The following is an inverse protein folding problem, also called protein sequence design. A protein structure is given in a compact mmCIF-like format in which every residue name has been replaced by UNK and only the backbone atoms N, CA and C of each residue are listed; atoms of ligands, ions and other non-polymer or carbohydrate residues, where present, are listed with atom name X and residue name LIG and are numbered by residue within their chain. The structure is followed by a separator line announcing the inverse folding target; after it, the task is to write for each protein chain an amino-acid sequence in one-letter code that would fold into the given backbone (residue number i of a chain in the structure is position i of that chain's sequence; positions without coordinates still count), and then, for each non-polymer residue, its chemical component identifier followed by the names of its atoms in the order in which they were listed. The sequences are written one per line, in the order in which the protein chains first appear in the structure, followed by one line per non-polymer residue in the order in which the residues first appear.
data_IF_984741191864
#
_entry.id   IF_984741191864
#
_cell.length_a   1.000
_cell.length_b   1.000
_cell.length_c   1.000
_cell.angle_alpha   90.00
_cell.angle_beta   90.00
_cell.angle_gamma   90.00
#
_symmetry.space_group_name_H-M   'P 1'
#
loop_
_entity.id
_entity.type
_entity.pdbx_description
1 polymer ?
#
# COMPACT_ATOMS: atom_id res chain seq x y z
N UNK A 1 17.71 22.90 -29.78
CA UNK A 1 16.78 22.36 -28.76
C UNK A 1 16.48 20.92 -28.90
N UNK A 2 17.05 19.92 -28.40
CA UNK A 2 16.28 18.40 -28.57
C UNK A 2 15.03 18.53 -27.94
N UNK A 3 13.67 17.95 -28.42
CA UNK A 3 12.20 18.13 -27.78
C UNK A 3 12.17 16.67 -27.38
N UNK A 4 12.70 16.93 -25.64
CA UNK A 4 12.60 15.53 -25.27
C UNK A 4 11.51 15.38 -24.43
N UNK A 5 11.53 14.31 -23.77
CA UNK A 5 10.38 14.01 -22.65
C UNK A 5 10.66 13.07 -21.69
N UNK A 6 10.14 13.08 -20.78
CA UNK A 6 10.72 12.41 -19.57
C UNK A 6 9.82 11.30 -19.40
N UNK A 7 10.13 10.11 -18.63
CA UNK A 7 9.47 9.18 -17.69
C UNK A 7 10.01 8.93 -17.40
N UNK A 8 8.69 8.86 -15.97
CA UNK A 8 9.13 8.55 -14.68
C UNK A 8 8.44 7.36 -13.87
N UNK A 9 8.71 6.31 -13.28
CA UNK A 9 8.51 5.30 -12.53
C UNK A 9 8.99 4.90 -11.78
N UNK A 10 8.46 4.14 -10.24
CA UNK A 10 9.42 3.40 -9.36
C UNK A 10 8.99 1.83 -9.49
N UNK A 11 10.49 1.26 -9.60
CA UNK A 11 11.03 -0.12 -10.11
C UNK A 11 9.91 -1.00 -8.72
N UNK A 12 9.49 -1.82 -8.94
CA UNK A 12 8.59 -2.52 -8.13
C UNK A 12 9.18 -3.83 -7.60
N UNK A 13 11.22 -3.95 -8.44
CA UNK A 13 11.73 -5.24 -7.30
C UNK A 13 12.91 -4.29 -6.75
N UNK A 14 13.01 -3.23 -7.29
CA UNK A 14 14.32 -2.40 -6.07
C UNK A 14 14.05 -1.60 -5.70
N UNK A 15 12.12 -0.69 -5.75
CA UNK A 15 11.81 0.25 -5.22
C UNK A 15 12.54 2.09 -5.38
N UNK A 16 13.40 1.69 -5.97
CA UNK A 16 14.09 3.05 -6.79
C UNK A 16 13.44 3.46 -7.98
N UNK A 17 13.40 5.00 -7.58
CA UNK A 17 12.55 5.59 -8.66
C UNK A 17 13.50 5.62 -10.11
N UNK A 18 13.19 5.90 -11.33
CA UNK A 18 13.39 5.79 -12.64
C UNK A 18 13.18 6.58 -13.20
N UNK A 19 14.25 7.59 -13.23
CA UNK A 19 13.82 8.79 -14.56
C UNK A 19 14.38 8.37 -16.03
N UNK A 20 14.14 8.25 -17.32
CA UNK A 20 14.05 8.27 -18.07
C UNK A 20 14.26 9.87 -19.70
N UNK A 21 14.55 9.94 -20.27
CA UNK A 21 14.58 10.99 -21.06
C UNK A 21 14.43 10.43 -22.72
N UNK A 22 13.64 10.58 -23.75
CA UNK A 22 14.02 10.05 -25.06
C UNK A 22 13.61 11.33 -25.84
N UNK A 23 13.76 11.39 -27.32
CA UNK A 23 13.25 12.49 -27.65
C UNK A 23 12.23 12.02 -28.54
N UNK A 24 11.18 12.67 -29.14
CA UNK A 24 10.23 12.37 -29.27
C UNK A 24 10.19 12.20 -30.72
N UNK A 25 11.10 12.26 -31.26
CA UNK A 25 11.71 11.86 -32.81
C UNK A 25 11.25 10.17 -32.09
N UNK A 26 12.50 10.00 -31.42
CA UNK A 26 13.01 8.58 -31.54
C UNK A 26 11.66 7.95 -30.90
N UNK A 27 10.54 8.48 -29.60
CA UNK A 27 9.46 7.31 -29.55
C UNK A 27 8.26 7.62 -30.47
N UNK A 28 8.34 8.37 -31.86
CA UNK A 28 7.58 8.40 -32.91
C UNK A 28 8.15 7.43 -33.95
N UNK A 29 9.41 7.38 -34.03
CA UNK A 29 10.06 6.16 -34.97
C UNK A 29 10.21 4.79 -34.27
N UNK A 30 10.08 4.29 -33.10
CA UNK A 30 10.45 3.00 -32.86
C UNK A 30 9.62 2.49 -31.58
N UNK A 31 9.36 1.81 -30.93
CA UNK A 31 9.40 1.41 -29.52
C UNK A 31 10.57 1.36 -28.95
N UNK A 32 10.04 2.24 -27.72
CA UNK A 32 11.36 2.29 -27.02
C UNK A 32 10.90 1.70 -25.00
N UNK A 33 12.52 1.42 -24.68
CA UNK A 33 12.71 0.42 -23.65
C UNK A 33 13.26 1.19 -22.43
N UNK A 34 13.02 1.32 -21.44
CA UNK A 34 13.52 1.89 -20.66
C UNK A 34 13.75 1.14 -19.06
N UNK A 35 14.87 0.65 -18.85
CA UNK A 35 14.73 -0.55 -18.30
C UNK A 35 15.52 0.16 -16.47
N UNK A 36 15.00 -0.42 -15.59
CA UNK A 36 15.93 -0.20 -14.42
C UNK A 36 17.32 -0.28 -14.28
N UNK A 37 17.96 0.46 -13.38
CA UNK A 37 19.24 0.47 -13.22
C UNK A 37 19.31 -1.51 -12.16
N UNK A 38 18.63 -2.09 -12.27
CA UNK A 38 18.51 -3.30 -11.61
C UNK A 38 18.24 -4.77 -12.60
N UNK A 39 17.53 -4.05 -13.76
CA UNK A 39 17.54 -4.87 -14.81
C UNK A 39 16.19 -5.91 -14.86
N UNK A 40 15.93 -5.28 -13.51
CA UNK A 40 14.20 -6.61 -13.41
C UNK A 40 13.01 -5.88 -13.52
N UNK A 41 12.75 -4.93 -14.41
CA UNK A 41 11.77 -3.69 -14.48
C UNK A 41 12.34 -3.49 -16.27
N UNK A 42 11.33 -3.04 -16.92
CA UNK A 42 10.98 -1.90 -18.03
C UNK A 42 9.92 -1.41 -17.83
N UNK A 43 9.87 -0.19 -18.42
CA UNK A 43 8.76 0.90 -18.98
C UNK A 43 8.91 0.74 -20.19
N UNK A 44 7.85 -0.02 -21.19
CA UNK A 44 7.95 -0.25 -22.59
C UNK A 44 6.63 0.77 -22.97
N UNK A 45 7.05 1.84 -24.27
CA UNK A 45 6.23 2.74 -25.29
C UNK A 45 6.73 2.29 -26.14
N UNK A 46 5.41 1.89 -27.25
CA UNK A 46 4.88 1.54 -28.65
C UNK A 46 3.90 2.45 -29.10
N UNK A 47 4.18 2.83 -30.23
CA UNK A 47 3.34 3.53 -31.15
C UNK A 47 3.08 2.45 -32.48
N UNK A 48 1.34 3.17 -32.73
CA UNK A 48 0.76 2.64 -34.11
C UNK A 48 1.16 4.09 -34.74
N UNK A 49 1.35 5.10 -34.79
CA UNK A 49 1.14 6.31 -35.10
C UNK A 49 0.54 7.38 -34.84
N UNK A 50 -1.01 6.85 -34.28
CA UNK A 50 -2.05 7.27 -34.01
C UNK A 50 -1.89 7.47 -32.13
N UNK A 51 -1.66 6.14 -31.43
CA UNK A 51 -1.51 5.79 -29.94
C UNK A 51 -0.66 5.51 -29.84
N UNK A 52 -0.18 5.80 -28.23
CA UNK A 52 0.77 5.54 -27.62
C UNK A 52 0.74 4.33 -26.45
N UNK A 53 1.02 3.32 -26.87
CA UNK A 53 0.81 2.07 -26.01
C UNK A 53 2.10 2.17 -24.54
N UNK A 54 1.49 2.07 -23.59
CA UNK A 54 2.61 2.19 -22.27
C UNK A 54 2.07 0.59 -21.26
N UNK A 55 3.58 0.11 -21.37
CA UNK A 55 3.83 -1.05 -20.18
C UNK A 55 4.26 -0.72 -19.40
N UNK A 56 3.59 -0.15 -17.64
CA UNK A 56 4.08 0.42 -16.74
C UNK A 56 4.06 -0.35 -15.57
N UNK A 57 5.33 -0.54 -15.43
CA UNK A 57 5.79 -1.53 -13.82
C UNK A 57 5.56 -0.68 -12.86
N UNK A 58 5.06 -1.07 -11.61
CA UNK A 58 4.23 -0.16 -11.16
C UNK A 58 4.95 -0.68 -9.37
N UNK A 59 5.70 0.47 -8.55
CA UNK A 59 5.94 0.71 -7.80
C UNK A 59 4.70 0.22 -6.41
N UNK A 60 3.27 0.45 -7.14
CA UNK A 60 2.62 0.30 -5.90
C UNK A 60 1.98 -1.10 -5.66
N UNK A 61 1.98 -1.40 -6.51
CA UNK A 61 0.97 -2.93 -6.48
C UNK A 61 1.97 -4.09 -6.80
N UNK A 62 2.93 -3.80 -7.14
CA UNK A 62 4.31 -4.84 -7.22
C UNK A 62 4.12 -5.57 -9.61
N UNK A 63 3.00 -5.02 -9.75
CA UNK A 63 2.59 -5.68 -10.25
C UNK A 63 2.94 -4.85 -12.14
N UNK A 64 2.18 -4.72 -13.36
CA UNK A 64 2.32 -3.75 -14.88
C UNK A 64 1.08 -3.66 -15.37
N UNK A 65 1.07 -2.23 -15.60
CA UNK A 65 -0.35 -1.39 -15.88
C UNK A 65 -0.09 -1.40 -17.66
N UNK A 66 -1.16 -1.72 -18.30
CA UNK A 66 -1.36 -0.51 -19.36
C UNK A 66 -1.92 0.12 -19.73
N UNK A 67 -1.59 1.13 -20.47
CA UNK A 67 -2.57 2.73 -20.70
C UNK A 67 -2.06 2.85 -22.23
N UNK A 68 -3.31 3.19 -22.86
CA UNK A 68 -2.95 4.15 -23.98
C UNK A 68 -3.70 5.58 -24.16
N UNK A 69 -2.68 6.30 -24.65
CA UNK A 69 -3.01 7.77 -24.63
C UNK A 69 -2.79 8.32 -26.16
N UNK A 70 -3.37 9.65 -26.68
CA UNK A 70 -3.17 10.09 -27.77
C UNK A 70 -1.51 10.49 -28.06
N UNK A 71 -1.18 10.49 -29.16
CA UNK A 71 -0.06 11.20 -29.74
C UNK A 71 0.50 12.73 -29.38
N UNK A 72 -0.51 13.30 -29.53
CA UNK A 72 -0.78 14.62 -28.82
C UNK A 72 -0.65 14.63 -27.35
N UNK A 73 -1.53 13.65 -26.44
CA UNK A 73 -1.01 14.35 -24.83
C UNK A 73 0.20 13.85 -24.84
N UNK A 74 0.86 12.42 -24.89
CA UNK A 74 2.41 12.29 -25.09
C UNK A 74 3.66 13.12 -25.24
N UNK A 75 3.52 13.68 -26.18
CA UNK A 75 4.23 14.43 -27.23
C UNK A 75 4.00 15.84 -26.93
N UNK A 76 2.91 16.67 -26.87
CA UNK A 76 3.14 18.22 -26.78
C UNK A 76 2.48 18.38 -25.12
N UNK A 77 1.67 17.56 -24.56
CA UNK A 77 1.23 17.47 -23.40
C UNK A 77 1.68 18.18 -22.11
N UNK A 78 1.10 19.09 -21.04
CA UNK A 78 1.64 19.66 -20.16
C UNK A 78 2.52 18.44 -18.86
N UNK A 79 1.63 17.41 -19.01
CA UNK A 79 2.29 16.13 -18.37
C UNK A 79 0.74 14.93 -18.27
N UNK A 80 1.12 13.78 -18.39
CA UNK A 80 0.77 12.82 -18.25
C UNK A 80 1.06 11.97 -17.31
N UNK A 81 0.08 11.77 -15.91
CA UNK A 81 0.03 10.69 -14.52
C UNK A 81 -0.90 9.56 -15.51
N UNK A 82 -0.31 8.70 -14.73
CA UNK A 82 -0.98 7.29 -14.78
C UNK A 82 -1.24 6.60 -13.32
N UNK A 83 -2.61 6.33 -12.97
CA UNK A 83 -2.75 5.89 -12.05
C UNK A 83 -2.82 4.21 -11.40
N UNK A 84 -2.03 3.47 -10.48
CA UNK A 84 -2.88 2.04 -10.52
C UNK A 84 -4.03 1.85 -10.46
N UNK A 85 -4.03 0.97 -11.62
CA UNK A 85 -5.90 0.93 -11.02
C UNK A 85 -6.52 -0.30 -9.82
N UNK A 86 -5.78 -0.44 -9.01
CA UNK A 86 -6.02 -1.41 -7.60
C UNK A 86 -5.86 -0.30 -6.57
N UNK A 87 -4.71 0.47 -6.42
CA UNK A 87 -5.31 1.56 -5.14
C UNK A 87 -5.28 2.71 -6.07
N UNK A 88 -5.11 3.45 -6.97
CA UNK A 88 -5.74 4.28 -7.45
C UNK A 88 -4.75 5.95 -7.13
N UNK A 89 -3.41 5.17 -6.46
CA UNK A 89 -1.89 6.04 -6.65
C UNK A 89 -1.01 6.45 -8.13
N UNK A 90 -1.06 7.18 -7.91
CA UNK A 90 0.02 7.31 -9.53
C UNK A 90 1.28 6.31 -9.39
N UNK A 91 1.08 5.79 -10.44
CA UNK A 91 2.61 4.95 -10.85
C UNK A 91 3.40 5.15 -12.06
N UNK A 92 3.02 6.07 -12.47
CA UNK A 92 3.80 6.79 -13.87
C UNK A 92 3.39 7.92 -14.32
N UNK A 93 4.72 9.37 -14.02
CA UNK A 93 4.27 10.28 -15.13
C UNK A 93 5.13 10.33 -15.87
N UNK A 94 4.78 11.15 -17.09
CA UNK A 94 5.08 11.24 -18.16
C UNK A 94 5.26 12.73 -18.88
N UNK A 95 6.32 13.75 -18.62
CA UNK A 95 6.00 14.90 -18.72
C UNK A 95 7.62 15.39 -19.36
N UNK A 96 7.60 17.20 -18.57
CA UNK A 96 9.09 18.11 -18.55
C UNK A 96 9.66 17.10 -17.60
N UNK A 97 11.01 17.31 -17.38
CA UNK A 97 12.22 16.45 -16.60
C UNK A 97 11.86 17.04 -15.40
N UNK A 98 11.74 18.36 -15.06
CA UNK A 98 11.52 18.89 -13.76
C UNK A 98 10.15 18.38 -12.97
N UNK A 99 8.90 17.85 -13.75
CA UNK A 99 7.82 17.77 -13.01
C UNK A 99 7.97 16.41 -12.91
N UNK A 100 8.65 15.67 -13.77
CA UNK A 100 8.83 14.25 -13.44
C UNK A 100 9.78 13.28 -12.65
N UNK A 101 10.76 14.35 -11.98
CA UNK A 101 11.49 14.43 -11.03
C UNK A 101 10.90 14.64 -9.57
N UNK A 102 10.02 15.51 -9.82
CA UNK A 102 9.13 16.06 -8.59
C UNK A 102 7.79 14.87 -8.29
N UNK A 103 7.28 14.61 -9.25
CA UNK A 103 6.75 13.59 -9.07
C UNK A 103 7.25 12.05 -8.43
N UNK A 104 8.06 11.66 -9.31
CA UNK A 104 9.05 10.73 -8.75
C UNK A 104 9.34 10.21 -7.54
N UNK A 105 10.11 11.90 -6.74
CA UNK A 105 10.55 12.05 -5.01
C UNK A 105 9.14 11.46 -4.98
N UNK A 106 8.03 12.33 -5.02
CA UNK A 106 6.98 12.43 -4.08
C UNK A 106 6.60 10.83 -4.59
N UNK A 107 6.59 10.08 -5.13
CA UNK A 107 6.34 8.42 -5.18
C UNK A 107 7.14 7.76 -4.24
N UNK A 108 8.50 8.13 -4.43
CA UNK A 108 9.26 7.52 -3.49
C UNK A 108 8.77 7.34 -1.78
N UNK A 109 8.80 9.10 -1.73
CA UNK A 109 8.62 9.48 0.14
C UNK A 109 7.32 8.61 0.55
N UNK A 110 6.35 8.55 -0.69
CA UNK A 110 5.12 7.64 -0.20
C UNK A 110 5.15 6.53 0.22
N UNK A 111 5.95 5.93 -1.18
CA UNK A 111 6.21 4.04 -0.76
C UNK A 111 6.92 3.99 0.16
N UNK A 112 8.02 4.96 0.59
CA UNK A 112 8.47 4.53 1.46
C UNK A 112 7.78 4.49 3.02
N UNK A 113 6.96 5.49 3.35
CA UNK A 113 5.68 5.83 4.12
C UNK A 113 5.00 4.70 4.53
N UNK A 114 4.78 4.19 3.10
CA UNK A 114 3.15 3.12 3.28
C UNK A 114 4.23 1.67 3.31
N UNK A 115 5.26 1.38 3.02
CA UNK A 115 6.26 0.61 3.54
C UNK A 115 6.63 -0.16 5.33
N UNK A 116 7.32 1.58 5.24
CA UNK A 116 7.16 1.86 7.13
C UNK A 116 5.81 1.32 7.97
N UNK A 117 4.67 1.39 7.60
CA UNK A 117 3.74 1.73 8.06
C UNK A 117 2.92 0.18 7.92
N UNK A 118 3.56 -0.67 6.58
CA UNK A 118 2.73 -1.68 6.59
C UNK A 118 3.78 -2.70 7.45
N UNK A 119 5.52 -2.47 7.74
CA UNK A 119 6.27 -2.89 8.49
C UNK A 119 5.74 -3.34 9.74
N UNK A 120 5.30 -1.95 10.49
CA UNK A 120 5.09 -1.87 11.80
C UNK A 120 3.58 -2.55 11.74
N UNK A 121 2.45 -2.33 10.44
CA UNK A 121 1.48 -3.18 10.64
C UNK A 121 1.64 -4.79 10.40
N UNK A 122 2.58 -5.41 9.74
CA UNK A 122 2.91 -6.76 9.84
C UNK A 122 3.09 -7.35 10.89
N UNK A 123 4.15 -6.65 11.99
CA UNK A 123 4.37 -6.73 13.53
C UNK A 123 3.30 -7.53 14.28
N UNK A 124 2.42 -5.67 14.28
CA UNK A 124 1.17 -5.98 14.72
C UNK A 124 -0.04 -6.85 14.28
N UNK A 125 0.14 -7.28 13.14
CA UNK A 125 -1.08 -8.15 12.46
C UNK A 125 -0.34 -9.76 12.72
N UNK A 126 0.56 -10.36 13.32
CA UNK A 126 0.90 -11.44 13.56
C UNK A 126 0.67 -11.75 15.60
N UNK A 127 0.88 -10.52 15.98
CA UNK A 127 0.48 -10.49 17.47
C UNK A 127 -1.28 -10.57 17.75
N UNK A 128 -1.18 -9.66 16.79
CA UNK A 128 -3.24 -9.48 16.99
C UNK A 128 -3.47 -10.77 16.64
N UNK A 129 -3.50 -11.25 15.24
CA UNK A 129 -3.78 -12.49 14.87
C UNK A 129 -3.70 -13.60 16.12
N UNK A 130 -2.65 -13.86 16.77
CA UNK A 130 -2.03 -14.85 17.75
C UNK A 130 -3.67 -13.96 19.51
N UNK A 131 -2.98 -13.01 19.86
CA UNK A 131 -4.23 -12.18 20.68
C UNK A 131 -6.07 -12.21 20.35
N UNK A 132 -6.35 -12.42 18.95
CA UNK A 132 -7.31 -12.84 18.64
C UNK A 132 -7.65 -14.61 18.73
N UNK A 133 -6.69 -15.10 18.86
CA UNK A 133 -6.88 -16.73 18.66
C UNK A 133 -7.24 -17.00 20.00
N UNK A 134 -6.19 -16.46 20.75
CA UNK A 134 -6.12 -16.73 22.41
C UNK A 134 -7.64 -16.02 23.23
N UNK A 135 -7.93 -14.86 22.67
CA UNK A 135 -9.43 -14.89 22.81
C UNK A 135 -10.93 -15.54 22.58
N UNK A 136 -9.94 -16.29 21.39
CA UNK A 136 -11.55 -17.06 20.78
C UNK A 136 -11.65 -18.26 21.58
N UNK A 137 -10.28 -18.96 22.10
CA UNK A 137 -10.17 -20.13 22.93
C UNK A 137 -10.44 -19.84 24.50
N UNK A 138 -10.26 -18.13 24.92
CA UNK A 138 -10.64 -17.90 26.21
C UNK A 138 -12.18 -17.70 26.15
N UNK A 139 -12.80 -17.56 25.12
CA UNK A 139 -14.12 -17.47 25.01
C UNK A 139 -15.38 -18.69 24.73
N UNK A 140 -14.72 -19.92 23.95
CA UNK A 140 -15.05 -21.02 23.92
C UNK A 140 -15.09 -21.83 24.89
N UNK A 141 -14.17 -21.53 26.18
CA UNK A 141 -14.06 -22.11 27.32
C UNK A 141 -14.95 -21.21 28.45
N UNK A 142 -15.87 -20.34 27.78
CA UNK A 142 -16.65 -19.38 28.50
C UNK A 142 -16.10 -18.27 29.72
N UNK A 143 -14.89 -18.47 29.56
CA UNK A 143 -13.80 -17.22 30.31
C UNK A 143 -14.04 -15.73 29.82
N UNK A 144 -15.02 -15.20 28.91
CA UNK A 144 -15.31 -13.90 28.76
C UNK A 144 -16.84 -13.73 29.74
N UNK A 145 -16.30 -12.67 30.67
CA UNK A 145 -17.57 -12.01 31.37
C UNK A 145 -18.13 -10.75 31.48
N UNK A 146 -19.01 -9.96 32.27
CA UNK A 146 -19.09 -8.49 32.49
C UNK A 146 -19.37 -8.77 33.70
N UNK A 147 -18.81 -8.18 34.57
CA UNK A 147 -19.28 -7.61 36.36
C UNK A 147 -20.85 -7.05 36.67
N UNK A 148 -21.55 -6.70 35.70
CA UNK A 148 -22.91 -6.77 35.55
C UNK A 148 -23.83 -8.41 35.65
N UNK A 149 -23.34 -9.45 35.29
CA UNK A 149 -23.40 -10.61 35.29
C UNK A 149 -23.70 -10.75 33.31
N UNK A 150 -23.61 -10.18 32.50
CA UNK A 150 -23.66 -10.81 31.29
C UNK A 150 -22.69 -11.22 30.62
N UNK A 151 -23.33 -12.41 29.88
CA UNK A 151 -22.10 -13.01 29.08
C UNK A 151 -22.15 -12.31 27.49
N UNK A 152 -23.15 -11.43 27.07
CA UNK A 152 -23.10 -10.97 25.78
C UNK A 152 -21.93 -10.05 25.76
N UNK A 153 -21.16 -10.16 24.77
CA UNK A 153 -20.22 -8.94 24.34
C UNK A 153 -19.80 -9.10 23.03
N UNK A 154 -19.43 -7.83 22.30
CA UNK A 154 -18.87 -7.83 21.23
C UNK A 154 -17.99 -7.12 21.08
N UNK A 155 -16.84 -7.29 20.33
CA UNK A 155 -15.57 -7.58 19.97
C UNK A 155 -14.74 -6.12 19.14
N UNK A 156 -14.54 -5.61 19.73
CA UNK A 156 -13.68 -4.18 18.26
C UNK A 156 -12.07 -4.36 18.34
N UNK A 157 -11.99 -4.86 17.02
CA UNK A 157 -10.26 -5.09 16.62
C UNK A 157 -9.76 -3.40 15.88
N UNK A 158 -8.94 -2.58 16.93
CA UNK A 158 -7.96 -1.37 16.55
C UNK A 158 -6.71 -1.89 16.17
N UNK A 159 -5.71 -0.75 16.12
CA UNK A 159 -4.15 -0.95 15.53
C UNK A 159 -3.59 -1.30 16.52
N UNK A 160 -3.82 -2.10 17.92
CA UNK A 160 -2.82 -2.74 18.71
C UNK A 160 -3.20 -2.54 19.63
N UNK A 161 -4.48 -2.91 19.87
CA UNK A 161 -5.69 -3.24 20.67
C UNK A 161 -7.20 -4.13 20.20
N UNK A 162 -7.63 -4.85 21.57
CA UNK A 162 -8.79 -5.70 21.07
C UNK A 162 -9.41 -4.96 21.84
N UNK A 163 -10.91 -4.19 21.75
CA UNK A 163 -11.73 -3.76 22.94
C UNK A 163 -13.19 -4.89 22.90
N UNK A 164 -13.41 -5.35 23.86
CA UNK A 164 -14.07 -6.57 24.35
C UNK A 164 -15.18 -5.56 24.97
N UNK A 165 -16.86 -5.34 24.48
CA UNK A 165 -17.65 -4.37 25.11
C UNK A 165 -19.21 -5.16 25.56
N UNK A 166 -19.59 -4.78 26.64
CA UNK A 166 -20.81 -5.57 26.94
C UNK A 166 -21.94 -5.19 26.59
N UNK A 167 -22.59 -6.40 25.90
CA UNK A 167 -23.76 -5.76 25.01
C UNK A 167 -24.93 -5.20 26.03
N UNK A 168 -24.87 -5.44 27.39
CA UNK A 168 -26.01 -5.18 28.25
C UNK A 168 -25.79 -3.72 28.79
N UNK A 169 -24.67 -3.64 29.23
CA UNK A 169 -24.03 -2.50 30.25
C UNK A 169 -23.54 -1.19 29.11
N UNK A 170 -22.53 -1.94 28.28
CA UNK A 170 -21.84 -0.99 27.64
C UNK A 170 -20.39 -0.96 27.81
N UNK A 171 -19.79 -1.59 29.46
CA UNK A 171 -18.70 -1.71 29.88
C UNK A 171 -17.60 -2.02 28.88
N UNK A 172 -16.41 -1.92 28.94
CA UNK A 172 -15.34 -1.84 28.60
C UNK A 172 -13.73 -2.66 28.74
N UNK A 173 -13.34 -3.44 28.48
CA UNK A 173 -12.45 -4.19 28.73
C UNK A 173 -11.28 -4.31 27.46
N UNK A 174 -10.79 -3.49 27.78
CA UNK A 174 -9.81 -3.34 26.33
C UNK A 174 -8.19 -3.93 26.78
N UNK A 175 -7.70 -5.02 25.81
CA UNK A 175 -6.51 -5.72 25.53
C UNK A 175 -5.46 -5.41 24.53
N UNK A 176 -4.97 -4.92 25.29
CA UNK A 176 -3.40 -4.61 24.34
C UNK A 176 -2.72 -5.65 23.77
N UNK A 177 -2.78 -5.57 21.83
CA UNK A 177 -2.02 -6.59 21.04
C UNK A 177 -1.21 -5.84 19.87
N UNK A 178 -0.21 -5.01 20.82
CA UNK A 178 0.97 -4.17 20.32
C UNK A 178 2.34 -5.51 20.14
N UNK A 179 2.57 -6.27 21.55
CA UNK A 179 3.99 -6.38 21.74
C UNK A 179 3.78 -8.40 21.97
N UNK A 180 5.08 -9.21 21.84
CA UNK A 180 4.99 -10.20 22.48
C UNK A 180 4.36 -10.23 24.05
N UNK A 181 4.85 -9.02 24.79
CA UNK A 181 4.50 -9.31 25.97
C UNK A 181 3.01 -8.67 26.36
N UNK A 182 2.35 -8.46 25.35
CA UNK A 182 0.94 -8.14 25.91
C UNK A 182 0.49 -9.28 25.11
N UNK A 183 0.87 -10.23 24.54
CA UNK A 183 0.75 -11.52 24.07
C UNK A 183 0.68 -12.52 25.22
N UNK A 184 1.61 -12.29 25.85
CA UNK A 184 1.97 -13.17 27.25
C UNK A 184 1.64 -13.50 28.18
N UNK A 185 1.03 -11.96 28.62
CA UNK A 185 0.22 -11.33 29.44
C UNK A 185 -1.68 -11.93 29.58
N UNK A 186 -1.90 -12.08 27.98
CA UNK A 186 -3.37 -12.57 27.62
C UNK A 186 -3.01 -14.17 28.27
N UNK A 187 -1.91 -15.00 27.50
CA UNK A 187 -2.04 -16.12 27.52
C UNK A 187 -2.01 -17.04 29.15
N UNK A 188 -1.36 -15.79 30.07
CA UNK A 188 -1.27 -16.41 31.61
C UNK A 188 -2.97 -16.17 32.05
N UNK A 189 -4.18 -15.35 31.36
CA UNK A 189 -5.50 -15.14 31.86
C UNK A 189 -6.67 -16.10 31.36
N UNK A 190 -6.93 -17.33 32.22
CA UNK A 190 -7.67 -18.11 32.14
C UNK A 190 -9.23 -17.36 32.09
N UNK A 191 -9.22 -16.35 32.72
CA UNK A 191 -10.68 -15.47 32.26
C UNK A 191 -10.48 -14.23 32.23
N UNK A 192 -11.79 -12.92 31.96
CA UNK A 192 -11.62 -11.77 31.49
C UNK A 192 -12.68 -11.39 31.91
N UNK A 193 -12.66 -10.19 32.51
CA UNK A 193 -13.66 -9.56 32.94
C UNK A 193 -13.78 -8.17 32.48
N UNK A 194 -14.91 -8.32 32.00
CA UNK A 194 -15.63 -6.90 31.38
C UNK A 194 -15.94 -6.00 32.60
N UNK A 195 -15.11 -4.91 32.88
CA UNK A 195 -15.98 -4.24 34.40
C UNK A 195 -17.31 -2.96 33.71
N UNK A 196 -18.41 -3.41 34.19
CA UNK A 196 -19.22 -2.72 34.12
C UNK A 196 -19.35 -0.89 34.04
N UNK A 197 -19.70 -0.37 33.49
CA UNK A 197 -20.48 1.12 34.30
C UNK A 197 -21.01 1.02 35.06
#
# INVERSE_FOLDING_TARGET
MEDLRSFGYVCPQCGKAQVHQRSRFALSAAAARMACECEKSELQVETDGVKFRLVVPCGVCGGEHQAECSAESLLQGRGIGLACPKTRQLCCYIGEEQDVLRAMENMALRLEKDKAESDDAFTDNVIMYEVLSELKDIAQRGGIGCSCGSKTYSMQVGRGSVDLICGACGGRLRISAATDEDLDRLCCQMTLEIRGK
#
